data_IF_419815107405
#
_entry.id   IF_419815107405
#
_cell.length_a   1.000
_cell.length_b   1.000
_cell.length_c   1.000
_cell.angle_alpha   90.00
_cell.angle_beta   90.00
_cell.angle_gamma   90.00
#
_symmetry.space_group_name_H-M   'P 1'
#
loop_
_entity.id
_entity.type
_entity.pdbx_description
1 polymer ?
#
# COMPACT_ATOMS: atom_id res chain seq x y z
N UNK A 1 -9.97 6.54 5.96
CA UNK A 1 -9.36 8.07 5.87
C UNK A 1 -7.71 7.89 5.69
N UNK A 2 -7.20 8.72 4.60
CA UNK A 2 -5.64 8.56 4.45
C UNK A 2 -4.59 8.76 5.60
N UNK A 3 -4.85 9.08 7.14
CA UNK A 3 -4.73 10.07 8.11
C UNK A 3 -4.72 8.96 9.20
N UNK A 4 -3.83 8.65 10.54
CA UNK A 4 -4.56 8.56 11.67
C UNK A 4 -3.56 9.75 12.60
N UNK A 5 -4.45 10.33 13.22
CA UNK A 5 -3.89 11.35 14.51
C UNK A 5 -2.93 10.98 15.50
N UNK A 6 -1.48 11.01 15.58
CA UNK A 6 -0.75 11.18 16.79
C UNK A 6 -1.47 11.79 17.85
N UNK A 7 -1.82 12.57 18.21
CA UNK A 7 -2.05 13.12 19.02
C UNK A 7 -3.45 12.74 19.62
N UNK A 8 -3.79 11.92 18.81
CA UNK A 8 -5.10 11.41 19.65
C UNK A 8 -4.59 9.99 20.65
N UNK A 9 -4.08 9.80 20.16
CA UNK A 9 -3.53 7.92 21.18
C UNK A 9 -2.55 8.95 21.98
N UNK A 10 -1.65 9.86 22.37
CA UNK A 10 -0.68 10.56 23.31
C UNK A 10 -1.91 11.33 23.86
N UNK A 11 -3.30 11.88 23.72
CA UNK A 11 -4.30 12.30 24.39
C UNK A 11 -5.27 10.86 25.30
N UNK A 12 -4.91 9.65 24.64
CA UNK A 12 -5.51 8.49 25.80
C UNK A 12 -4.45 7.97 26.39
N UNK A 13 -3.13 8.46 26.05
CA UNK A 13 -2.45 7.82 27.12
C UNK A 13 -1.55 8.33 27.70
N UNK A 14 -2.06 9.75 28.21
CA UNK A 14 -1.63 11.15 28.47
C UNK A 14 -1.02 10.77 30.06
N UNK A 15 -1.41 10.26 30.59
CA UNK A 15 -0.46 9.73 32.05
C UNK A 15 0.43 8.91 31.72
N UNK A 16 0.48 8.56 31.05
CA UNK A 16 1.78 7.84 30.67
C UNK A 16 3.22 8.75 29.75
N UNK A 17 2.41 9.65 28.78
CA UNK A 17 3.10 10.77 28.13
C UNK A 17 3.64 11.61 29.29
N UNK A 18 3.05 12.56 30.23
CA UNK A 18 3.50 12.47 31.11
C UNK A 18 4.73 12.01 32.44
N UNK A 19 4.49 11.09 32.55
CA UNK A 19 5.23 10.20 33.53
C UNK A 19 6.06 9.53 32.82
N UNK A 20 6.27 9.48 31.80
CA UNK A 20 7.65 9.35 30.88
C UNK A 20 8.63 10.42 31.09
N UNK A 21 8.07 11.39 30.34
CA UNK A 21 8.76 12.70 30.07
C UNK A 21 9.37 13.62 31.18
N UNK A 22 8.81 13.22 32.58
CA UNK A 22 9.06 13.52 33.72
C UNK A 22 10.25 12.78 34.01
N UNK A 23 10.27 11.39 33.98
CA UNK A 23 11.05 10.59 34.26
C UNK A 23 12.43 10.51 33.48
N UNK A 24 12.01 11.26 32.36
CA UNK A 24 13.49 11.25 31.18
C UNK A 24 13.79 12.49 31.30
N UNK A 25 13.03 13.86 31.92
CA UNK A 25 13.73 15.09 32.06
C UNK A 25 14.48 15.13 33.47
N UNK A 26 14.43 13.93 34.64
CA UNK A 26 14.98 14.48 35.65
C UNK A 26 16.92 14.06 35.62
N UNK A 27 16.96 15.52 36.55
CA UNK A 27 18.45 15.56 36.14
C UNK A 27 18.84 16.61 34.80
N UNK A 28 18.10 17.37 33.85
CA UNK A 28 18.27 17.17 33.06
C UNK A 28 19.58 18.82 33.04
N UNK A 29 19.14 19.35 33.94
CA UNK A 29 19.81 20.69 34.04
C UNK A 29 21.55 20.52 34.58
N UNK A 30 21.63 19.22 35.40
CA UNK A 30 22.90 18.27 35.63
C UNK A 30 23.64 17.48 34.66
N UNK A 31 23.06 16.92 33.59
CA UNK A 31 23.47 15.99 32.45
C UNK A 31 23.46 14.86 32.66
N UNK A 32 21.94 14.60 33.86
CA UNK A 32 22.01 13.25 34.13
C UNK A 32 20.79 12.27 34.10
N UNK A 33 20.00 13.02 33.02
CA UNK A 33 18.96 12.77 32.61
C UNK A 33 18.94 11.71 31.64
N UNK A 34 18.16 11.19 31.88
CA UNK A 34 17.67 8.99 31.04
C UNK A 34 16.64 9.64 30.04
N UNK A 35 17.08 9.67 28.88
CA UNK A 35 15.90 10.02 28.06
C UNK A 35 15.31 8.30 27.18
N UNK A 36 15.39 7.54 27.72
CA UNK A 36 15.35 6.09 27.04
C UNK A 36 13.79 5.87 27.33
N UNK A 37 13.17 6.08 28.75
CA UNK A 37 11.49 5.88 28.85
C UNK A 37 10.61 6.63 28.27
N UNK A 38 11.09 7.68 28.02
CA UNK A 38 10.34 8.83 26.76
C UNK A 38 10.90 8.19 25.52
N UNK A 39 11.64 7.75 25.09
CA UNK A 39 11.88 7.36 23.52
C UNK A 39 10.85 6.21 23.73
N UNK A 40 11.25 5.00 24.73
CA UNK A 40 10.33 4.03 24.63
C UNK A 40 8.66 4.17 24.62
N UNK A 41 8.07 5.26 24.92
CA UNK A 41 6.82 5.98 24.77
C UNK A 41 6.57 6.11 23.59
N UNK A 42 7.67 6.90 22.65
CA UNK A 42 7.27 7.11 21.47
C UNK A 42 7.23 6.09 20.75
N UNK A 43 8.43 5.29 20.87
CA UNK A 43 8.49 3.99 19.68
C UNK A 43 7.06 3.16 20.10
N UNK A 44 6.45 2.98 20.77
CA UNK A 44 5.30 2.18 20.98
C UNK A 44 4.19 3.05 20.52
N UNK A 45 4.04 4.29 20.98
CA UNK A 45 3.05 5.06 20.02
C UNK A 45 3.09 5.06 18.72
N UNK A 46 4.15 5.06 18.30
CA UNK A 46 4.39 4.96 16.55
C UNK A 46 3.81 3.73 16.21
N UNK A 47 4.26 2.37 17.16
CA UNK A 47 3.87 0.93 16.50
C UNK A 47 2.33 1.00 16.59
N UNK A 48 1.96 1.39 17.10
CA UNK A 48 0.42 1.47 17.64
C UNK A 48 -0.65 2.08 16.26
N UNK A 49 0.10 2.99 15.96
CA UNK A 49 -0.15 4.37 14.98
C UNK A 49 -0.18 3.35 14.08
N UNK A 50 1.30 2.69 13.15
CA UNK A 50 1.55 1.80 12.58
C UNK A 50 0.46 0.96 12.25
N UNK A 51 0.17 0.05 13.52
CA UNK A 51 -0.88 -1.27 12.88
C UNK A 51 -2.32 -0.19 12.92
N UNK A 52 -3.01 0.87 13.74
CA UNK A 52 -3.87 1.26 13.21
C UNK A 52 -4.35 1.58 11.84
N UNK A 53 -3.25 2.38 11.45
CA UNK A 53 -2.67 2.46 9.75
C UNK A 53 -3.51 1.48 8.96
N UNK A 54 -2.75 0.35 9.49
CA UNK A 54 -2.43 -0.80 8.24
C UNK A 54 -4.02 -1.28 8.50
N UNK A 55 -4.50 -2.01 9.51
CA UNK A 55 -5.74 -2.06 9.38
C UNK A 55 -6.95 -1.00 9.01
N UNK A 56 -6.74 -0.03 9.02
CA UNK A 56 -7.45 1.26 8.00
C UNK A 56 -7.10 1.42 6.29
N UNK A 57 -5.85 0.94 6.42
CA UNK A 57 -5.73 0.98 5.09
C UNK A 57 -5.72 -0.61 4.50
N UNK A 58 -5.53 -1.65 5.35
CA UNK A 58 -5.98 -2.90 4.91
C UNK A 58 -7.68 -3.17 4.55
N UNK A 59 -8.30 -2.49 5.35
CA UNK A 59 -9.73 -2.59 5.18
C UNK A 59 -10.42 -1.28 4.11
N UNK A 60 -9.05 -0.45 3.38
CA UNK A 60 -9.14 -0.18 2.31
C UNK A 60 -9.17 -0.38 1.09
N UNK A 61 -8.00 -1.34 1.05
CA UNK A 61 -7.29 -2.19 0.26
C UNK A 61 -8.08 -2.87 -0.41
N UNK A 62 -8.87 -2.30 -1.57
CA UNK A 62 -8.96 -3.33 -2.77
C UNK A 62 -8.06 -4.85 -2.67
N UNK A 63 -9.14 -5.96 -2.39
CA UNK A 63 -8.55 -6.91 -2.09
C UNK A 63 -7.36 -7.79 -2.57
N UNK A 64 -6.19 -8.03 -2.00
CA UNK A 64 -5.18 -8.54 -3.05
C UNK A 64 -5.22 -8.78 -4.25
N UNK A 65 -4.95 -8.59 -5.68
CA UNK A 65 -5.21 -9.06 -6.72
C UNK A 65 -6.80 -8.15 -7.53
N UNK A 66 -7.38 -7.28 -7.00
CA UNK A 66 -7.89 -6.49 -7.07
C UNK A 66 -7.51 -5.38 -8.57
N UNK A 67 -6.34 -5.30 -8.57
CA UNK A 67 -5.97 -4.76 -10.16
C UNK A 67 -5.74 -5.71 -11.06
N UNK A 68 -5.36 -6.47 -10.66
CA UNK A 68 -5.17 -8.30 -11.41
C UNK A 68 -6.41 -8.37 -11.99
N UNK A 69 -7.55 -8.41 -11.21
CA UNK A 69 -8.71 -8.57 -11.47
C UNK A 69 -9.39 -7.61 -12.64
N UNK A 70 -9.47 -6.47 -12.34
CA UNK A 70 -9.63 -5.12 -13.61
C UNK A 70 -8.82 -5.71 -14.76
N UNK A 71 -7.42 -6.13 -14.58
CA UNK A 71 -6.78 -6.50 -16.10
C UNK A 71 -7.44 -7.55 -16.65
N UNK A 72 -7.94 -8.39 -15.82
CA UNK A 72 -8.41 -10.03 -16.72
C UNK A 72 -9.91 -9.48 -17.07
N UNK A 73 -10.46 -8.92 -16.26
CA UNK A 73 -11.79 -8.43 -16.85
C UNK A 73 -11.89 -7.69 -18.02
N UNK A 74 -10.71 -6.01 -17.89
CA UNK A 74 -10.86 -5.71 -19.09
C UNK A 74 -10.41 -6.49 -20.25
N UNK A 75 -9.71 -7.54 -19.84
CA UNK A 75 -9.26 -8.75 -21.30
C UNK A 75 -10.17 -9.36 -21.76
N UNK A 76 -11.60 -9.78 -20.69
CA UNK A 76 -12.50 -10.10 -21.33
C UNK A 76 -13.46 -9.19 -22.21
N UNK A 77 -13.47 -7.82 -21.79
CA UNK A 77 -14.32 -7.65 -22.45
C UNK A 77 -14.01 -6.21 -23.95
N UNK A 78 -12.72 -6.06 -23.86
CA UNK A 78 -11.99 -5.40 -25.11
C UNK A 78 -12.27 -6.31 -26.29
N UNK A 79 -12.38 -5.35 -27.56
CA UNK A 79 -12.58 -6.10 -28.66
C UNK A 79 -10.91 -6.49 -29.01
N UNK A 80 -11.06 -7.59 -29.90
CA UNK A 80 -9.75 -7.96 -30.27
C UNK A 80 -9.52 -8.01 -31.68
N UNK A 81 -7.72 -7.88 -32.11
CA UNK A 81 -6.87 -7.83 -31.21
C UNK A 81 -6.50 -6.98 -30.27
N UNK A 82 -6.04 -6.53 -29.13
CA UNK A 82 -5.52 -5.33 -28.49
C UNK A 82 -4.57 -5.28 -27.68
N UNK A 83 -4.29 -4.04 -27.47
CA UNK A 83 -2.99 -3.31 -27.38
C UNK A 83 -2.96 -3.38 -25.52
N UNK A 84 -1.79 -3.27 -25.02
CA UNK A 84 -1.23 -2.72 -23.46
C UNK A 84 -2.05 -1.41 -23.30
N UNK A 85 -2.22 -0.09 -24.33
CA UNK A 85 -2.31 0.68 -23.87
C UNK A 85 -4.19 1.10 -23.84
N UNK A 86 -4.53 -0.02 -24.64
CA UNK A 86 -5.97 -0.46 -24.73
C UNK A 86 -6.52 -0.93 -23.19
N UNK A 87 -5.86 -1.59 -22.61
CA UNK A 87 -5.68 -1.72 -21.27
C UNK A 87 -5.62 -1.04 -20.29
N UNK A 88 -4.66 -0.32 -20.18
CA UNK A 88 -4.35 1.31 -19.71
C UNK A 88 -5.57 2.20 -19.99
N UNK A 89 -6.09 2.20 -21.24
CA UNK A 89 -7.43 3.21 -20.90
C UNK A 89 -8.75 2.78 -20.52
N UNK A 90 -8.92 1.40 -20.41
CA UNK A 90 -10.03 1.00 -19.49
C UNK A 90 -9.63 0.98 -18.06
N UNK A 91 -8.39 0.79 -17.64
CA UNK A 91 -8.14 0.69 -16.30
C UNK A 91 -6.88 1.65 -16.11
N UNK A 92 -7.28 2.98 -15.81
CA UNK A 92 -6.65 4.20 -15.71
C UNK A 92 -5.27 4.29 -14.39
N UNK A 93 -5.86 3.34 -13.21
CA UNK A 93 -5.62 3.53 -11.99
C UNK A 93 -4.03 2.20 -11.74
N UNK A 94 -3.75 1.04 -12.79
CA UNK A 94 -3.01 0.41 -13.35
C UNK A 94 -2.05 0.59 -14.46
N UNK A 95 -1.03 0.27 -13.35
CA UNK A 95 0.66 0.58 -13.87
C UNK A 95 1.18 -0.44 -15.32
N UNK A 96 1.28 0.24 -16.51
CA UNK A 96 1.81 -1.03 -17.35
C UNK A 96 2.71 -2.24 -16.90
N UNK A 97 3.51 -2.29 -16.03
CA UNK A 97 4.17 -3.07 -15.46
C UNK A 97 3.55 -4.26 -15.02
N UNK A 98 2.28 -3.78 -14.10
CA UNK A 98 1.85 -4.90 -13.67
C UNK A 98 0.98 -5.58 -14.86
N UNK A 99 0.18 -4.52 -15.79
CA UNK A 99 -0.32 -5.48 -17.14
C UNK A 99 0.51 -6.55 -18.03
N UNK A 100 1.86 -6.08 -17.91
CA UNK A 100 2.79 -6.87 -18.41
C UNK A 100 2.97 -8.21 -17.48
N UNK A 101 2.91 -7.96 -16.21
CA UNK A 101 3.11 -9.25 -15.34
C UNK A 101 1.58 -9.74 -15.74
N UNK A 102 0.80 -9.14 -15.71
CA UNK A 102 0.03 -10.10 -15.80
C UNK A 102 -0.50 -10.73 -17.24
N UNK A 103 -0.11 -10.27 -18.59
CA UNK A 103 -0.13 -10.86 -19.65
C UNK A 103 0.59 -11.93 -19.88
N UNK A 104 1.68 -11.80 -19.27
CA UNK A 104 2.98 -13.08 -19.05
C UNK A 104 2.24 -14.17 -18.37
N UNK A 105 1.80 -13.73 -17.17
CA UNK A 105 1.14 -14.91 -16.71
C UNK A 105 0.12 -15.76 -17.41
N UNK A 106 -0.49 -15.16 -18.30
CA UNK A 106 -1.75 -15.53 -19.12
C UNK A 106 -1.47 -16.10 -20.34
N UNK A 107 -0.17 -15.54 -20.85
CA UNK A 107 0.44 -16.28 -22.22
C UNK A 107 0.15 -17.66 -22.32
N UNK A 108 -0.51 -17.83 -22.87
CA UNK A 108 -0.07 -19.45 -23.66
C UNK A 108 -1.35 -20.18 -23.07
N UNK A 109 -2.22 -19.31 -21.83
CA UNK A 109 -3.46 -20.29 -21.29
C UNK A 109 -4.84 -19.21 -22.05
N UNK A 110 -4.95 -18.33 -21.67
CA UNK A 110 -5.82 -17.44 -22.12
C UNK A 110 -5.64 -16.16 -23.13
N UNK A 111 -3.82 -16.20 -23.14
CA UNK A 111 -3.84 -14.60 -24.31
C UNK A 111 -2.60 -15.43 -24.91
N UNK A 112 -3.01 -14.64 -25.98
CA UNK A 112 -1.56 -14.72 -27.04
C UNK A 112 -1.21 -13.47 -27.71
N UNK A 113 0.53 -13.31 -27.93
CA UNK A 113 1.22 -12.16 -28.14
C UNK A 113 1.00 -12.45 -29.87
N UNK A 114 0.83 -11.49 -30.42
CA UNK A 114 0.57 -11.62 -32.02
C UNK A 114 2.19 -10.58 -32.57
N UNK A 115 2.63 -10.01 -31.68
CA UNK A 115 4.25 -9.17 -32.53
C UNK A 115 4.69 -8.87 -31.45
N UNK A 116 5.96 -8.39 -31.73
CA UNK A 116 6.89 -7.75 -30.14
C UNK A 116 6.95 -6.07 -30.34
N UNK A 117 7.60 -5.68 -29.12
CA UNK A 117 7.63 -4.45 -29.01
C UNK A 117 6.33 -3.77 -28.15
N UNK A 118 6.39 -2.36 -28.22
CA UNK A 118 5.38 -1.93 -27.26
C UNK A 118 4.12 -1.26 -27.98
N UNK A 119 3.90 -1.89 -29.08
CA UNK A 119 2.97 -1.60 -29.85
C UNK A 119 2.56 -3.69 -30.05
N UNK A 120 3.00 -4.21 -29.50
CA UNK A 120 2.35 -5.67 -29.61
C UNK A 120 1.19 -6.03 -29.02
N UNK A 121 0.08 -6.74 -29.95
CA UNK A 121 -1.03 -7.34 -30.30
C UNK A 121 -1.19 -7.77 -29.65
N UNK A 122 -2.30 -8.45 -29.03
CA UNK A 122 -2.90 -9.71 -27.98
C UNK A 122 -4.21 -9.89 -28.58
N UNK A 123 -4.48 -11.51 -28.28
CA UNK A 123 -5.71 -12.16 -28.20
C UNK A 123 -5.86 -13.07 -27.63
N UNK A 124 -6.85 -13.31 -27.05
CA UNK A 124 -7.85 -14.39 -26.23
C UNK A 124 -7.50 -15.68 -27.26
N UNK A 125 -7.00 -16.81 -26.16
CA UNK A 125 -7.16 -18.29 -27.01
C UNK A 125 -8.98 -18.29 -26.37
N UNK A 126 -9.31 -18.91 -26.81
CA UNK A 126 -10.81 -19.66 -27.32
C UNK A 126 -10.28 -21.36 -26.15
#
# INVERSE_FOLDING_TARGET
GRYISLERIIEQSKERYYETLQQSSHGWHKGRHNPWPYINYLLYTLKELYQEFEQRVGSLSAPRGEKTGMIEEAIGRLQEPFTISDIRKTCPGVSVDLIRKVLGRLKGSRVECLGRGQSAKWQRLN
#
